data_IF_294532147599
#
_entry.id   IF_294532147599
#
_cell.length_a   1.000
_cell.length_b   1.000
_cell.length_c   1.000
_cell.angle_alpha   90.00
_cell.angle_beta   90.00
_cell.angle_gamma   90.00
#
_symmetry.space_group_name_H-M   'P 1'
#
loop_
_entity.id
_entity.type
_entity.pdbx_description
1 polymer ?
#
# COMPACT_ATOMS: atom_id res chain seq x y z
N UNK A 1 -21.25 12.23 -48.30
CA UNK A 1 -20.18 12.85 -48.56
C UNK A 1 -21.01 13.82 -49.55
N UNK A 2 -20.90 14.52 -49.55
CA UNK A 2 -21.50 15.78 -50.82
C UNK A 2 -20.10 15.76 -51.59
N UNK A 3 -20.23 14.85 -52.98
CA UNK A 3 -19.02 14.84 -54.00
C UNK A 3 -18.32 15.98 -54.79
N UNK A 4 -19.54 17.28 -54.64
CA UNK A 4 -19.99 18.21 -55.51
C UNK A 4 -19.37 19.66 -54.89
N UNK A 5 -18.60 19.57 -53.53
CA UNK A 5 -18.04 20.83 -53.05
C UNK A 5 -16.75 21.04 -53.85
N UNK A 6 -16.65 22.52 -54.38
CA UNK A 6 -15.62 23.03 -54.93
C UNK A 6 -14.48 23.20 -53.76
N UNK A 7 -13.92 23.09 -53.77
CA UNK A 7 -12.65 23.48 -53.30
C UNK A 7 -11.71 24.75 -53.78
N UNK A 8 -11.39 25.79 -53.14
CA UNK A 8 -10.67 26.96 -53.62
C UNK A 8 -9.13 26.80 -53.52
N UNK A 9 -8.40 26.86 -54.62
CA UNK A 9 -7.17 26.30 -54.52
C UNK A 9 -6.17 27.06 -53.12
N UNK A 10 -5.76 26.55 -52.64
CA UNK A 10 -4.68 26.87 -51.53
C UNK A 10 -5.44 26.50 -50.41
N UNK A 11 -7.32 25.92 -50.19
CA UNK A 11 -7.94 25.64 -48.92
C UNK A 11 -7.35 24.22 -48.64
N UNK A 12 -6.59 24.37 -46.98
CA UNK A 12 -6.91 22.97 -46.49
C UNK A 12 -7.64 21.71 -46.46
N UNK A 13 -7.46 20.61 -47.66
CA UNK A 13 -8.63 19.88 -47.71
C UNK A 13 -9.00 18.84 -46.79
N UNK A 14 -8.14 18.24 -45.96
CA UNK A 14 -7.51 17.37 -45.02
C UNK A 14 -6.01 17.71 -44.21
N UNK A 15 -6.06 16.73 -43.11
CA UNK A 15 -4.70 16.52 -42.31
C UNK A 15 -4.65 15.27 -41.90
N UNK A 16 -3.13 14.87 -42.58
CA UNK A 16 -2.96 13.86 -42.10
C UNK A 16 -2.20 13.47 -41.16
N UNK A 17 -2.43 12.84 -39.79
CA UNK A 17 -1.61 12.51 -38.47
C UNK A 17 -0.79 11.41 -38.91
N UNK A 18 0.81 11.51 -39.14
CA UNK A 18 1.77 10.39 -39.08
C UNK A 18 2.43 9.83 -37.77
N UNK A 19 1.49 10.46 -36.42
CA UNK A 19 1.97 9.63 -35.59
C UNK A 19 1.23 9.85 -34.26
N UNK A 20 0.86 8.34 -33.68
CA UNK A 20 0.22 8.60 -32.35
C UNK A 20 0.41 9.83 -30.71
N UNK A 21 1.49 9.94 -31.50
CA UNK A 21 2.44 11.07 -30.32
C UNK A 21 1.73 12.34 -30.38
N UNK A 22 1.29 12.57 -29.25
CA UNK A 22 0.66 13.82 -29.15
C UNK A 22 1.22 14.65 -27.26
N UNK A 23 0.77 15.36 -27.39
CA UNK A 23 0.87 15.84 -25.78
C UNK A 23 -0.35 16.60 -25.59
N UNK A 24 -0.94 17.29 -24.28
CA UNK A 24 -1.58 18.33 -23.41
C UNK A 24 -0.55 19.36 -22.59
N UNK A 25 -1.05 20.72 -22.91
CA UNK A 25 0.03 21.49 -22.02
C UNK A 25 -1.49 21.95 -20.98
N UNK A 26 -0.78 21.80 -19.69
CA UNK A 26 -2.01 22.39 -18.90
C UNK A 26 -0.91 23.86 -17.95
N UNK A 27 -1.25 24.79 -17.44
CA UNK A 27 -1.41 25.38 -16.76
C UNK A 27 -1.02 24.89 -14.94
N UNK A 28 -0.29 25.36 -14.40
CA UNK A 28 -0.17 24.77 -13.30
C UNK A 28 -0.05 26.18 -12.05
N UNK A 29 -0.54 25.62 -10.97
CA UNK A 29 -0.30 26.55 -10.23
C UNK A 29 0.88 25.62 -9.34
N UNK A 30 1.67 26.92 -8.25
CA UNK A 30 2.96 26.11 -7.76
C UNK A 30 2.90 25.06 -7.10
N UNK A 31 1.52 24.35 -6.39
CA UNK A 31 1.76 23.31 -5.53
C UNK A 31 1.61 21.77 -5.96
N UNK A 32 0.86 22.53 -7.54
CA UNK A 32 0.37 20.94 -8.52
C UNK A 32 1.64 21.20 -9.13
N UNK A 33 2.77 22.36 -9.17
CA UNK A 33 3.94 21.93 -9.94
C UNK A 33 4.91 21.19 -8.96
N UNK A 34 4.63 21.18 -7.78
CA UNK A 34 5.50 20.34 -6.79
C UNK A 34 4.90 19.45 -6.76
N UNK A 35 3.73 18.82 -6.89
CA UNK A 35 3.31 17.55 -6.72
C UNK A 35 3.55 16.35 -8.11
N UNK A 36 3.50 17.54 -9.39
CA UNK A 36 4.23 16.58 -10.27
C UNK A 36 5.52 16.71 -10.78
N UNK A 37 6.39 16.93 -10.30
CA UNK A 37 7.97 17.60 -10.85
C UNK A 37 8.67 16.02 -10.23
N UNK A 38 8.53 15.16 -9.58
CA UNK A 38 9.12 13.86 -9.14
C UNK A 38 8.13 12.62 -9.86
N UNK A 39 7.19 13.14 -10.46
CA UNK A 39 5.78 12.04 -11.19
C UNK A 39 6.69 11.80 -12.44
N UNK A 40 6.83 10.80 -12.83
CA UNK A 40 7.41 10.02 -14.10
C UNK A 40 6.01 10.03 -14.98
N UNK A 41 4.49 9.38 -14.49
CA UNK A 41 3.92 8.99 -14.95
C UNK A 41 2.33 9.28 -14.16
N UNK A 42 1.28 9.65 -14.88
CA UNK A 42 0.22 10.03 -14.36
C UNK A 42 -1.23 9.53 -14.72
N UNK A 43 -2.07 8.95 -14.67
CA UNK A 43 -3.22 8.64 -15.34
C UNK A 43 -4.31 10.24 -15.39
N UNK A 44 -4.63 9.79 -16.28
CA UNK A 44 -5.51 10.96 -17.27
C UNK A 44 -6.63 10.71 -18.10
N UNK A 45 -7.82 11.26 -17.02
CA UNK A 45 -9.56 11.13 -17.54
C UNK A 45 -9.57 12.28 -18.30
N UNK A 46 -10.21 11.40 -19.64
CA UNK A 46 -11.04 12.50 -20.43
C UNK A 46 -12.15 12.47 -20.31
N UNK A 47 -12.86 13.31 -19.68
CA UNK A 47 -14.19 13.98 -19.31
C UNK A 47 -15.50 13.59 -20.57
N UNK A 48 -15.04 14.17 -21.69
CA UNK A 48 -15.70 14.22 -22.68
C UNK A 48 -16.25 12.31 -23.31
N UNK A 49 -15.34 11.60 -22.84
CA UNK A 49 -15.85 10.24 -23.24
C UNK A 49 -15.60 9.07 -22.15
N UNK A 50 -15.16 9.66 -21.02
CA UNK A 50 -14.25 8.87 -20.03
C UNK A 50 -13.05 8.05 -20.39
N UNK A 51 -12.52 7.99 -21.37
CA UNK A 51 -11.49 7.47 -21.28
C UNK A 51 -10.29 7.28 -20.58
N UNK A 52 -9.80 6.85 -20.10
CA UNK A 52 -8.51 7.15 -19.04
C UNK A 52 -7.60 6.66 -20.23
N UNK A 53 -6.31 7.09 -19.97
CA UNK A 53 -4.80 7.02 -20.48
C UNK A 53 -3.87 7.29 -19.57
N UNK A 54 -2.72 6.61 -19.57
CA UNK A 54 -1.44 7.15 -19.11
C UNK A 54 -0.68 7.94 -19.85
N UNK A 55 -0.19 8.93 -19.17
CA UNK A 55 0.58 10.28 -19.56
C UNK A 55 1.89 10.02 -19.34
N UNK A 56 3.16 10.63 -19.91
CA UNK A 56 4.58 10.82 -19.48
C UNK A 56 4.36 12.37 -18.98
N UNK A 57 4.69 12.73 -18.20
CA UNK A 57 4.77 13.99 -17.48
C UNK A 57 6.21 14.46 -17.82
N UNK A 58 5.96 15.77 -18.10
CA UNK A 58 7.28 16.52 -17.70
C UNK A 58 6.68 18.24 -17.53
N UNK A 59 7.62 18.76 -16.44
CA UNK A 59 7.32 20.08 -15.65
C UNK A 59 8.69 21.45 -16.29
N UNK A 60 8.21 22.52 -16.35
CA UNK A 60 8.46 23.52 -16.88
C UNK A 60 8.02 24.58 -16.08
N UNK A 61 9.34 25.21 -16.02
CA UNK A 61 9.09 26.49 -15.12
C UNK A 61 9.52 27.95 -16.19
N UNK A 62 8.10 28.60 -16.86
CA UNK A 62 8.81 29.86 -17.77
C UNK A 62 8.26 31.14 -17.18
N UNK A 63 9.26 31.73 -16.41
CA UNK A 63 9.20 33.38 -16.08
C UNK A 63 8.51 32.73 -14.35
N UNK A 64 7.08 33.34 -14.41
CA UNK A 64 6.67 33.04 -13.27
C UNK A 64 5.64 31.97 -13.07
N UNK A 65 5.36 31.38 -14.38
CA UNK A 65 4.33 30.02 -14.77
C UNK A 65 5.27 29.10 -14.51
N UNK A 66 3.85 27.93 -14.01
CA UNK A 66 4.24 26.65 -14.58
C UNK A 66 3.80 26.44 -15.45
N UNK A 67 4.29 25.01 -15.68
CA UNK A 67 3.33 24.55 -16.75
C UNK A 67 3.77 22.72 -16.97
N UNK A 68 2.96 21.60 -17.15
CA UNK A 68 2.96 20.67 -17.57
C UNK A 68 2.57 20.31 -18.83
N UNK A 69 3.31 19.31 -18.92
CA UNK A 69 3.73 18.61 -20.23
C UNK A 69 3.09 16.79 -20.24
N UNK A 70 1.82 16.68 -20.52
CA UNK A 70 1.37 15.36 -20.64
C UNK A 70 1.26 14.76 -21.87
N UNK A 71 1.75 13.54 -21.74
CA UNK A 71 2.54 13.31 -23.72
C UNK A 71 2.03 11.97 -23.44
N UNK A 72 1.50 11.55 -24.66
CA UNK A 72 0.70 10.64 -25.08
C UNK A 72 1.25 9.59 -26.17
N UNK A 73 0.57 8.21 -26.13
CA UNK A 73 1.49 7.47 -26.99
C UNK A 73 0.15 6.39 -27.60
N UNK A 74 -0.90 7.47 -27.67
CA UNK A 74 -2.62 6.27 -28.02
C UNK A 74 -3.44 7.54 -27.95
N UNK A 75 -4.69 7.30 -28.65
CA UNK A 75 -5.37 7.66 -29.25
C UNK A 75 -5.65 9.32 -29.49
N UNK A 76 -4.27 9.64 -30.06
CA UNK A 76 -4.21 11.02 -30.91
C UNK A 76 -5.62 11.62 -32.31
N UNK A 77 -5.80 10.13 -32.54
CA UNK A 77 -7.04 10.42 -33.93
C UNK A 77 -8.43 10.54 -32.78
N UNK A 78 -8.65 10.53 -31.90
CA UNK A 78 -9.57 10.58 -30.71
C UNK A 78 -10.26 12.34 -30.86
N UNK A 79 -8.85 12.92 -30.40
CA UNK A 79 -8.60 14.20 -30.00
C UNK A 79 -8.06 15.26 -30.52
N UNK A 80 -7.59 14.74 -31.70
CA UNK A 80 -6.64 15.62 -33.34
C UNK A 80 -7.71 17.18 -33.88
N UNK A 81 -8.66 16.89 -33.33
CA UNK A 81 -9.77 18.13 -34.08
C UNK A 81 -10.34 18.73 -32.15
N UNK A 82 -9.92 18.42 -31.67
CA UNK A 82 -9.85 19.41 -30.19
C UNK A 82 -8.72 20.14 -29.87
N UNK A 83 -8.95 21.58 -29.91
CA UNK A 83 -7.83 22.36 -29.34
C UNK A 83 -8.11 22.56 -27.71
N UNK A 84 -8.74 21.93 -27.06
CA UNK A 84 -8.86 21.94 -25.56
C UNK A 84 -9.71 20.92 -25.32
N UNK A 85 -9.45 20.15 -23.89
CA UNK A 85 -9.85 18.61 -23.62
C UNK A 85 -9.71 19.15 -21.90
N UNK A 86 -11.26 18.57 -21.55
CA UNK A 86 -11.33 19.02 -19.83
C UNK A 86 -10.97 17.47 -19.72
N UNK A 87 -10.16 17.40 -18.39
CA UNK A 87 -9.22 16.12 -18.10
C UNK A 87 -9.07 16.33 -16.77
N UNK A 88 -9.16 14.96 -15.80
CA UNK A 88 -8.76 14.81 -14.68
C UNK A 88 -7.51 14.26 -14.32
N UNK A 89 -6.64 14.64 -13.82
CA UNK A 89 -5.28 13.97 -13.74
C UNK A 89 -5.14 13.12 -12.12
N UNK A 90 -5.15 12.24 -11.98
CA UNK A 90 -4.94 11.61 -10.98
C UNK A 90 -3.51 11.24 -10.73
N UNK A 91 -3.06 12.40 -9.61
CA UNK A 91 -1.53 12.18 -9.01
C UNK A 91 -0.85 10.61 -8.54
N UNK A 92 -2.02 10.24 -8.04
CA UNK A 92 -1.80 8.41 -7.63
C UNK A 92 -2.48 7.72 -7.47
N UNK A 93 -2.01 6.72 -8.22
CA UNK A 93 -2.92 5.66 -8.37
C UNK A 93 -2.36 4.65 -7.44
N UNK A 94 -2.85 4.70 -5.93
CA UNK A 94 -2.49 3.49 -5.17
C UNK A 94 -3.36 2.25 -5.34
N UNK A 95 -2.80 0.74 -6.03
CA UNK A 95 -3.49 0.09 -5.84
C UNK A 95 -3.74 -0.72 -4.55
N UNK A 96 -4.89 -0.28 -3.83
CA UNK A 96 -4.83 -0.83 -1.95
C UNK A 96 -6.22 -0.96 -1.64
N UNK A 97 -6.17 -1.35 -0.63
CA UNK A 97 -7.88 -1.17 0.05
C UNK A 97 -7.85 -0.40 1.09
N UNK A 98 -9.53 0.66 0.60
CA UNK A 98 -9.86 1.76 1.15
C UNK A 98 -10.30 1.01 2.81
N UNK A 99 -9.67 1.87 4.01
CA UNK A 99 -10.30 1.37 5.11
C UNK A 99 -10.89 3.32 5.48
N UNK A 100 -11.67 3.04 6.42
CA UNK A 100 -12.05 3.93 7.10
C UNK A 100 -10.70 4.58 8.78
N UNK A 101 -10.02 5.69 8.82
CA UNK A 101 -9.39 5.85 9.76
C UNK A 101 -9.84 5.35 10.96
N UNK A 102 -11.26 5.05 11.29
CA UNK A 102 -11.90 4.61 12.77
C UNK A 102 -11.71 3.20 13.26
N UNK A 103 -11.44 2.42 11.98
CA UNK A 103 -11.02 1.57 12.40
C UNK A 103 -9.40 0.95 12.45
N UNK A 104 -8.97 1.79 12.41
CA UNK A 104 -7.09 1.82 12.60
C UNK A 104 -7.25 1.59 14.34
N UNK A 105 -6.25 0.74 14.36
CA UNK A 105 -5.86 0.90 16.04
C UNK A 105 -4.41 0.57 16.25
N UNK A 106 -3.68 1.13 17.06
CA UNK A 106 -2.23 0.90 17.22
C UNK A 106 -2.18 -0.44 18.13
N UNK A 107 -1.76 -1.51 18.60
CA UNK A 107 -1.00 -2.52 18.98
C UNK A 107 0.42 -2.46 19.53
N UNK A 108 0.88 -2.98 20.21
CA UNK A 108 2.26 -2.84 20.99
C UNK A 108 2.44 -4.83 20.65
N UNK A 109 3.73 -4.94 19.90
CA UNK A 109 4.43 -6.35 19.48
C UNK A 109 5.99 -6.54 20.42
N UNK A 110 5.69 -7.49 20.91
CA UNK A 110 7.19 -7.94 20.91
C UNK A 110 8.23 -8.15 19.59
N UNK A 111 9.51 -7.34 19.54
CA UNK A 111 10.36 -7.58 17.90
C UNK A 111 10.79 -8.82 18.72
N UNK A 112 10.91 -10.04 17.71
CA UNK A 112 12.10 -10.93 17.68
C UNK A 112 12.35 -11.12 16.33
N UNK A 113 14.02 -11.32 16.71
CA UNK A 113 14.75 -11.39 15.47
C UNK A 113 14.62 -13.09 14.85
N UNK A 114 14.38 -12.86 13.45
CA UNK A 114 13.66 -14.39 12.53
C UNK A 114 14.85 -14.91 12.42
N UNK A 115 16.24 -14.84 13.52
CA UNK A 115 17.02 -16.14 13.56
C UNK A 115 16.75 -17.23 14.61
N UNK A 116 15.94 -16.63 15.34
CA UNK A 116 15.30 -17.77 16.09
C UNK A 116 14.10 -18.04 16.52
N UNK A 117 13.58 -18.01 14.74
CA UNK A 117 12.42 -18.52 14.78
C UNK A 117 12.82 -20.31 14.22
N UNK A 118 12.35 -21.37 14.05
CA UNK A 118 12.55 -22.74 13.75
C UNK A 118 11.91 -23.07 12.91
N UNK A 119 11.45 -24.11 12.28
CA UNK A 119 10.75 -25.25 11.27
C UNK A 119 11.26 -26.42 12.24
N UNK A 120 9.58 -27.27 13.09
CA UNK A 120 9.45 -27.90 14.04
C UNK A 120 9.72 -29.22 13.04
N UNK A 121 10.33 -29.91 13.40
CA UNK A 121 10.85 -31.59 13.36
C UNK A 121 9.92 -32.10 12.08
N UNK A 122 8.87 -32.19 12.61
CA UNK A 122 7.62 -33.30 12.07
C UNK A 122 6.35 -32.32 11.78
N UNK A 123 6.45 -30.38 11.95
CA UNK A 123 5.20 -29.72 11.14
C UNK A 123 5.44 -28.46 10.47
N UNK A 124 4.79 -27.87 9.18
CA UNK A 124 4.89 -27.10 8.89
C UNK A 124 4.84 -25.79 10.06
N UNK A 125 4.34 -25.60 11.07
CA UNK A 125 4.85 -24.69 12.45
C UNK A 125 5.69 -24.28 12.82
N UNK A 126 6.35 -22.62 12.49
CA UNK A 126 7.11 -22.30 13.08
C UNK A 126 7.54 -21.76 14.87
N UNK A 127 8.53 -22.74 15.30
CA UNK A 127 8.35 -22.89 16.90
C UNK A 127 9.98 -21.82 17.45
N UNK A 128 9.54 -21.80 18.25
CA UNK A 128 10.48 -20.79 19.09
C UNK A 128 11.47 -21.75 20.24
N UNK A 129 12.52 -21.71 20.15
CA UNK A 129 13.54 -22.68 21.17
C UNK A 129 13.22 -21.45 22.50
N UNK A 130 12.62 -21.42 23.63
CA UNK A 130 12.63 -20.85 24.72
C UNK A 130 13.32 -21.86 25.92
N UNK A 131 14.27 -21.45 26.18
CA UNK A 131 15.44 -21.26 27.54
C UNK A 131 14.81 -20.94 28.91
N UNK A 132 14.24 -22.06 29.84
CA UNK A 132 13.73 -21.93 31.06
C UNK A 132 15.39 -22.11 31.92
N UNK A 133 15.62 -21.16 32.76
CA UNK A 133 16.40 -21.21 33.92
C UNK A 133 15.43 -21.48 35.26
N UNK A 134 15.91 -22.67 35.59
CA UNK A 134 15.06 -22.83 37.25
C UNK A 134 15.57 -22.53 37.99
N UNK A 135 14.84 -22.44 39.58
CA UNK A 135 15.85 -21.69 40.78
C UNK A 135 17.14 -22.41 41.36
N UNK A 136 17.02 -23.71 40.62
CA UNK A 136 18.33 -24.59 41.19
C UNK A 136 19.48 -24.55 40.17
N UNK A 137 19.34 -23.26 39.15
CA UNK A 137 20.52 -23.55 38.33
C UNK A 137 20.00 -24.53 36.77
N UNK A 138 19.14 -25.27 36.70
CA UNK A 138 18.97 -26.28 35.60
C UNK A 138 18.57 -25.35 34.28
N UNK A 139 18.82 -25.93 33.12
CA UNK A 139 18.48 -24.98 32.13
C UNK A 139 17.85 -26.21 31.61
N UNK A 140 16.43 -25.51 31.36
CA UNK A 140 15.22 -26.55 30.34
C UNK A 140 15.80 -25.89 29.26
N UNK A 141 15.12 -26.73 28.04
CA UNK A 141 15.19 -25.96 26.46
C UNK A 141 13.76 -26.74 26.04
N UNK A 142 12.79 -25.53 25.58
CA UNK A 142 11.49 -26.36 24.92
C UNK A 142 10.96 -25.62 24.25
N UNK A 143 10.56 -26.62 22.61
CA UNK A 143 10.10 -25.43 21.71
C UNK A 143 8.49 -25.11 22.03
N UNK A 144 8.09 -23.71 21.47
CA UNK A 144 7.01 -23.37 21.96
C UNK A 144 6.61 -22.53 20.69
N UNK A 145 5.29 -22.80 19.89
CA UNK A 145 4.87 -22.05 18.69
C UNK A 145 4.16 -20.81 18.97
N UNK A 146 4.37 -19.71 18.82
CA UNK A 146 3.77 -18.46 19.18
C UNK A 146 2.98 -17.94 17.57
N UNK A 147 2.35 -17.44 18.26
CA UNK A 147 1.67 -16.34 16.91
C UNK A 147 2.38 -15.35 16.24
N UNK A 148 2.45 -15.42 15.21
CA UNK A 148 3.17 -14.47 14.18
C UNK A 148 2.24 -13.32 14.19
N UNK A 149 2.04 -12.46 14.31
CA UNK A 149 0.76 -11.11 13.83
C UNK A 149 1.65 -10.38 12.49
N UNK A 150 2.83 -10.82 12.17
CA UNK A 150 3.84 -9.75 10.95
C UNK A 150 5.06 -10.29 10.99
N UNK A 151 5.72 -10.08 9.83
CA UNK A 151 7.22 -10.68 9.70
C UNK A 151 7.84 -9.42 8.54
N UNK A 152 9.11 -9.03 9.26
CA UNK A 152 9.12 -8.37 8.01
C UNK A 152 10.90 -9.32 7.57
N UNK A 153 11.97 -8.50 6.79
CA UNK A 153 13.24 -9.49 6.37
C UNK A 153 14.14 -10.20 8.21
N UNK A 154 14.02 -9.23 9.05
CA UNK A 154 14.75 -9.40 10.07
C UNK A 154 14.21 -9.64 11.38
N UNK A 155 12.60 -9.10 11.46
CA UNK A 155 11.76 -9.55 12.57
C UNK A 155 10.81 -9.75 12.31
N UNK A 156 10.21 -10.85 13.10
CA UNK A 156 8.90 -11.11 13.64
C UNK A 156 8.52 -10.62 14.88
N UNK A 157 6.71 -10.47 14.66
CA UNK A 157 6.27 -9.49 15.38
C UNK A 157 5.24 -10.66 16.12
N UNK A 158 5.45 -10.54 17.83
CA UNK A 158 4.64 -11.88 18.89
C UNK A 158 3.98 -10.70 19.61
N UNK A 159 2.86 -11.25 20.58
CA UNK A 159 2.06 -11.13 21.33
C UNK A 159 2.48 -10.80 22.61
N UNK A 160 2.54 -9.80 23.47
CA UNK A 160 2.81 -9.70 24.48
C UNK A 160 2.29 -10.66 26.01
N UNK A 161 1.15 -10.50 25.86
CA UNK A 161 0.06 -11.62 26.52
C UNK A 161 0.03 -13.40 26.32
N UNK A 162 0.88 -13.63 24.66
CA UNK A 162 1.16 -14.78 24.53
C UNK A 162 2.31 -15.32 25.42
N UNK A 163 3.18 -14.69 24.91
CA UNK A 163 4.76 -15.04 25.28
C UNK A 163 4.77 -14.84 26.64
N UNK A 164 4.65 -13.79 27.00
CA UNK A 164 4.96 -13.37 28.59
C UNK A 164 5.92 -12.68 28.85
N UNK A 165 6.34 -12.63 30.57
CA UNK A 165 7.47 -11.74 29.99
C UNK A 165 8.73 -12.08 30.63
N UNK A 166 10.11 -11.79 30.49
CA UNK A 166 11.27 -12.37 30.77
C UNK A 166 11.74 -13.69 30.26
N UNK A 167 10.84 -14.02 28.77
CA UNK A 167 11.17 -15.12 28.16
C UNK A 167 12.41 -15.01 27.22
N UNK A 168 13.18 -15.54 27.60
CA UNK A 168 14.72 -15.91 26.57
C UNK A 168 14.48 -17.04 25.71
N UNK A 169 15.05 -16.52 24.39
CA UNK A 169 15.28 -17.45 23.39
C UNK A 169 16.67 -17.51 23.08
N UNK A 170 16.39 -19.26 22.03
CA UNK A 170 17.51 -19.95 22.18
C UNK A 170 18.22 -19.93 20.63
N UNK A 171 19.12 -19.41 19.95
CA UNK A 171 19.42 -20.36 18.63
C UNK A 171 19.58 -21.61 18.67
N UNK A 172 18.90 -22.03 17.59
CA UNK A 172 19.44 -23.40 17.05
C UNK A 172 20.15 -24.25 17.05
N UNK A 173 21.42 -23.41 16.23
CA UNK A 173 22.45 -23.66 15.11
C UNK A 173 23.57 -23.00 16.11
N UNK A 174 23.40 -22.65 17.62
CA UNK A 174 24.17 -21.88 18.27
C UNK A 174 23.81 -21.62 20.00
N UNK A 175 24.60 -21.24 20.54
CA UNK A 175 24.47 -21.07 22.08
C UNK A 175 23.98 -19.26 22.75
N UNK A 176 24.02 -18.80 21.38
CA UNK A 176 23.22 -17.64 21.65
C UNK A 176 21.95 -17.28 21.79
N UNK A 177 21.91 -16.38 22.93
CA UNK A 177 20.13 -16.48 23.90
C UNK A 177 20.34 -14.99 23.34
N UNK A 178 18.68 -15.12 23.32
CA UNK A 178 17.65 -13.43 22.97
C UNK A 178 16.66 -13.25 24.17
N UNK A 179 16.90 -11.78 24.80
CA UNK A 179 15.46 -11.53 25.88
C UNK A 179 14.75 -10.85 24.90
N UNK A 180 13.21 -11.50 25.41
CA UNK A 180 12.36 -10.39 24.46
C UNK A 180 12.06 -9.60 25.82
N UNK A 181 12.55 -8.20 25.03
CA UNK A 181 11.71 -6.61 25.65
C UNK A 181 11.76 -6.02 25.32
N UNK A 182 12.03 -6.11 23.34
CA UNK A 182 11.73 -4.84 23.14
C UNK A 182 10.59 -4.88 21.90
N UNK A 183 10.01 -3.95 22.50
CA UNK A 183 8.52 -3.94 21.78
C UNK A 183 8.61 -2.80 20.58
N UNK A 184 7.32 -3.14 19.86
CA UNK A 184 6.63 -1.79 18.42
C UNK A 184 5.74 -1.92 18.42
N UNK A 185 4.87 -1.16 18.32
CA UNK A 185 3.82 -0.79 18.18
C UNK A 185 3.28 -0.53 16.60
N UNK A 186 2.75 -1.85 15.79
CA UNK A 186 2.19 -1.66 14.67
C UNK A 186 0.87 -1.04 14.62
N UNK A 187 0.37 -0.38 13.65
CA UNK A 187 -0.94 0.47 12.99
C UNK A 187 -1.36 -1.27 12.46
N UNK A 188 -3.12 -1.98 12.50
CA UNK A 188 -3.87 -2.65 12.34
C UNK A 188 -5.08 -2.64 12.45
N UNK A 189 -6.38 -3.31 12.01
CA UNK A 189 -7.70 -3.15 11.94
C UNK A 189 -7.68 -4.53 12.74
N UNK A 190 -9.22 -4.71 13.88
CA UNK A 190 -9.42 -5.71 13.70
C UNK A 190 -10.79 -6.43 12.64
N UNK A 191 -10.45 -7.46 12.30
CA UNK A 191 -11.27 -8.56 11.18
C UNK A 191 -12.14 -9.23 11.98
N UNK A 192 -13.29 -9.87 11.83
CA UNK A 192 -14.23 -10.99 12.15
C UNK A 192 -13.76 -12.10 11.43
N UNK A 193 -13.35 -12.58 12.26
CA UNK A 193 -12.55 -14.46 12.21
C UNK A 193 -12.99 -15.62 12.77
N UNK A 194 -14.30 -15.97 12.41
CA UNK A 194 -15.08 -17.06 12.43
C UNK A 194 -15.81 -16.32 14.31
N UNK A 195 -16.43 -15.26 13.97
CA UNK A 195 -17.29 -14.56 15.31
C UNK A 195 -16.09 -14.03 16.06
N UNK A 196 -14.98 -13.90 15.90
CA UNK A 196 -14.40 -13.07 16.92
C UNK A 196 -13.42 -12.22 16.76
N UNK A 197 -12.70 -10.83 17.20
CA UNK A 197 -11.98 -9.51 16.43
C UNK A 197 -10.67 -10.26 16.37
N UNK A 198 -10.18 -10.42 15.38
CA UNK A 198 -8.60 -11.08 14.89
C UNK A 198 -7.94 -9.45 14.52
N UNK A 199 -6.72 -9.21 15.34
CA UNK A 199 -6.23 -8.11 15.03
C UNK A 199 -5.35 -8.15 13.07
N UNK A 200 -5.31 -7.70 12.76
CA UNK A 200 -4.81 -7.60 11.32
C UNK A 200 -3.53 -6.41 11.24
N UNK A 201 -2.25 -6.61 11.32
CA UNK A 201 -1.81 -5.86 10.91
C UNK A 201 -1.52 -5.03 9.32
N UNK A 202 -1.96 -3.81 8.96
CA UNK A 202 -1.55 -2.68 7.80
C UNK A 202 -0.49 -2.42 7.69
N UNK A 203 0.00 -1.94 6.61
CA UNK A 203 0.66 -0.76 5.83
C UNK A 203 -0.10 0.12 4.78
N UNK A 204 0.02 1.70 5.49
CA UNK A 204 -0.89 2.30 4.98
C UNK A 204 -0.19 3.23 4.20
N UNK A 205 -0.55 3.75 2.85
CA UNK A 205 0.03 3.95 1.55
C UNK A 205 -0.24 5.16 1.52
N UNK A 206 -1.54 5.77 1.87
CA UNK A 206 -2.16 6.99 2.57
C UNK A 206 -3.24 7.23 3.00
N UNK A 207 -2.67 8.34 3.92
CA UNK A 207 -3.77 8.78 4.86
C UNK A 207 -4.52 9.55 4.89
N UNK A 208 -6.13 9.81 4.61
CA UNK A 208 -6.43 11.34 3.96
C UNK A 208 -7.74 11.54 5.78
N UNK A 209 -7.96 12.31 5.09
CA UNK A 209 -9.25 12.70 6.46
C UNK A 209 -9.97 11.75 7.42
N UNK A 210 -10.88 10.94 6.30
CA UNK A 210 -11.97 10.20 6.77
C UNK A 210 -11.28 8.41 6.70
N UNK A 211 -10.37 8.52 5.33
CA UNK A 211 -9.84 7.24 5.32
C UNK A 211 -8.20 6.90 4.87
N UNK A 212 -7.90 5.89 5.14
CA UNK A 212 -6.33 5.29 4.47
C UNK A 212 -6.69 4.40 3.43
N UNK A 213 -5.33 4.29 2.81
CA UNK A 213 -5.78 3.23 1.59
C UNK A 213 -4.69 2.21 1.92
N UNK A 214 -4.52 1.09 2.64
CA UNK A 214 -3.67 0.28 2.83
C UNK A 214 -2.83 -0.77 1.50
N UNK A 215 -1.69 -1.17 2.01
CA UNK A 215 -1.23 -2.44 0.77
C UNK A 215 -2.18 -3.67 1.28
N UNK A 216 -2.10 -4.15 -0.38
CA UNK A 216 -3.15 -5.45 -0.35
C UNK A 216 -2.07 -6.69 0.19
N UNK A 217 -0.70 -6.60 0.23
CA UNK A 217 0.23 -7.75 0.38
C UNK A 217 1.01 -7.84 1.71
N UNK A 218 0.40 -6.92 2.68
CA UNK A 218 0.80 -7.31 4.03
C UNK A 218 1.00 -8.08 4.72
N UNK A 219 1.75 -8.82 5.01
CA UNK A 219 2.23 -10.16 5.44
C UNK A 219 1.19 -10.43 6.88
N UNK A 220 -0.08 -11.63 6.95
CA UNK A 220 -0.90 -11.47 8.13
C UNK A 220 -2.17 -10.43 7.95
N UNK A 221 -2.19 -9.45 6.45
CA UNK A 221 -2.76 -8.34 6.47
C UNK A 221 -4.33 -8.29 6.41
N UNK A 222 -5.06 -7.62 5.88
CA UNK A 222 -6.24 -7.52 5.85
C UNK A 222 -6.48 -7.59 4.03
N UNK A 223 -7.35 -8.93 3.34
CA UNK A 223 -7.34 -9.04 2.40
C UNK A 223 -8.61 -8.83 1.94
N UNK A 224 -8.93 -8.80 0.25
CA UNK A 224 -10.31 -8.44 -0.60
C UNK A 224 -11.33 -9.21 0.35
N UNK A 225 -11.96 -8.69 0.98
CA UNK A 225 -13.75 -9.19 1.05
C UNK A 225 -13.92 -9.64 2.84
N UNK A 226 -11.99 -9.28 3.44
CA UNK A 226 -12.69 -9.65 5.23
C UNK A 226 -13.34 -8.39 5.64
N UNK A 227 -13.76 -8.95 7.11
CA UNK A 227 -14.95 -7.80 7.10
C UNK A 227 -13.97 -7.39 8.63
N UNK A 228 -14.06 -6.04 8.57
CA UNK A 228 -13.20 -5.19 9.73
C UNK A 228 -14.35 -4.37 10.32
N UNK A 229 -13.79 -4.39 11.36
CA UNK A 229 -14.71 -3.73 12.30
C UNK A 229 -14.42 -2.21 12.12
N UNK A 230 -15.43 -1.25 12.46
CA UNK A 230 -15.33 0.67 11.73
C UNK A 230 -15.08 0.82 12.87
N UNK A 231 -15.07 1.12 13.83
CA UNK A 231 -14.71 1.67 15.11
C UNK A 231 -13.90 0.60 16.10
N UNK A 232 -12.56 0.34 15.77
CA UNK A 232 -12.01 -0.57 16.39
C UNK A 232 -11.23 -0.10 18.18
N UNK A 233 -11.82 1.24 18.61
CA UNK A 233 -11.57 1.46 20.06
C UNK A 233 -12.61 1.30 21.12
N UNK A 234 -14.05 0.20 20.19
CA UNK A 234 -14.66 -0.30 20.79
C UNK A 234 -14.62 -1.52 21.26
N UNK A 235 -13.59 -2.59 20.47
CA UNK A 235 -13.55 -3.92 20.37
C UNK A 235 -11.96 -4.20 21.25
N UNK A 236 -12.07 -5.73 21.72
CA UNK A 236 -10.46 -6.48 22.44
C UNK A 236 -10.32 -7.24 21.06
N UNK A 237 -9.06 -7.66 20.88
CA UNK A 237 -8.95 -9.02 20.43
C UNK A 237 -9.17 -10.32 21.22
N UNK A 238 -10.18 -11.13 20.57
CA UNK A 238 -10.39 -12.51 20.48
C UNK A 238 -11.67 -12.12 21.42
N UNK A 239 -12.09 -10.98 21.70
CA UNK A 239 -14.16 -10.77 21.76
C UNK A 239 -15.02 -11.24 20.90
N UNK A 240 -16.04 -11.86 20.59
CA UNK A 240 -16.69 -12.03 20.21
C UNK A 240 -17.67 -11.32 19.99
N UNK A 241 -17.62 -10.88 18.35
CA UNK A 241 -18.45 -10.24 17.74
C UNK A 241 -19.80 -10.94 17.09
N UNK A 242 -21.09 -10.51 16.87
CA UNK A 242 -22.34 -10.80 16.72
C UNK A 242 -22.85 -10.25 15.57
#
# INVERSE_FOLDING_TARGET
YNTSDKVKKGKVVARINKSEKWQIVIPLEADQYRMLKDKSEVSVRFLQDQTTATATVEVAKKGSSYFGYLKFNDYAVRYINERYLEIDVTLDSYKGLKIPNTSIVKKKFYQVPVKYLTKGDNSAKEQFTVRDTSNKGDVTVEQKSFTIYGRTKDYCYLDPEEVGENVVLQAMDSKDTFLIEKMKTLKGVYCTNQGYADFRPIDILIEKDDYSIIANDTNQGVSRYDFIVLDGTTIKENQIIY
#
